data_IF_549060976731
#
_entry.id   IF_549060976731
#
_cell.length_a   1.000
_cell.length_b   1.000
_cell.length_c   1.000
_cell.angle_alpha   90.00
_cell.angle_beta   90.00
_cell.angle_gamma   90.00
#
_symmetry.space_group_name_H-M   'P 1'
#
loop_
_entity.id
_entity.type
_entity.pdbx_description
1 polymer ?
#
# COMPACT_ATOMS: atom_id res chain seq x y z
N UNK A 1 -9.18 -3.20 -47.31
CA UNK A 1 -8.62 -2.00 -46.65
C UNK A 1 -9.77 -1.96 -45.44
N UNK A 2 -8.65 -2.94 -44.29
CA UNK A 2 -9.66 -2.84 -42.97
C UNK A 2 -9.38 -1.99 -41.93
N UNK A 3 -10.26 -0.84 -41.53
CA UNK A 3 -10.11 -0.38 -40.95
C UNK A 3 -9.86 -0.89 -39.34
N UNK A 4 -8.33 -0.75 -38.70
CA UNK A 4 -8.20 -1.29 -37.63
C UNK A 4 -8.91 0.05 -36.53
N UNK A 5 -10.25 -0.65 -36.12
CA UNK A 5 -10.05 0.36 -34.82
C UNK A 5 -9.08 0.77 -34.08
N UNK A 6 -9.13 2.55 -33.62
CA UNK A 6 -8.07 2.31 -32.82
C UNK A 6 -8.25 1.59 -31.52
N UNK A 7 -7.13 0.93 -31.22
CA UNK A 7 -6.84 0.22 -29.76
C UNK A 7 -7.18 1.03 -28.70
N UNK A 8 -8.31 0.91 -28.55
CA UNK A 8 -8.81 1.59 -27.01
C UNK A 8 -8.39 1.07 -25.63
N UNK A 9 -7.82 1.71 -24.69
CA UNK A 9 -7.66 1.21 -23.70
C UNK A 9 -9.34 0.84 -22.89
N UNK A 10 -9.90 1.75 -23.50
CA UNK A 10 -10.74 2.12 -22.55
C UNK A 10 -12.07 0.47 -23.05
N UNK A 11 -11.71 -0.39 -22.80
CA UNK A 11 -12.70 -1.30 -23.16
C UNK A 11 -13.69 -1.98 -21.69
N UNK A 12 -14.57 -2.42 -21.72
CA UNK A 12 -15.96 -3.31 -20.46
C UNK A 12 -14.78 -3.56 -20.09
N UNK A 13 -14.00 -4.65 -20.63
CA UNK A 13 -12.66 -5.29 -19.18
C UNK A 13 -11.82 -4.86 -18.07
N UNK A 14 -11.43 -3.28 -19.21
CA UNK A 14 -10.79 -2.68 -18.45
C UNK A 14 -11.25 -1.52 -17.51
N UNK A 15 -12.72 -1.67 -18.19
CA UNK A 15 -13.07 -0.26 -17.19
C UNK A 15 -13.34 -1.27 -15.32
N UNK A 16 -14.03 -2.39 -16.03
CA UNK A 16 -14.77 -3.01 -14.59
C UNK A 16 -13.04 -3.53 -13.76
N UNK A 17 -11.56 -3.65 -14.26
CA UNK A 17 -10.98 -4.00 -13.60
C UNK A 17 -10.99 -2.94 -12.88
N UNK A 18 -10.86 -1.89 -13.38
CA UNK A 18 -10.86 -0.43 -12.67
C UNK A 18 -11.53 -0.52 -11.41
N UNK A 19 -12.78 -0.58 -11.30
CA UNK A 19 -13.93 -0.68 -10.77
C UNK A 19 -13.08 -1.44 -9.87
N UNK A 20 -13.90 -2.96 -9.98
CA UNK A 20 -13.11 -3.86 -9.19
C UNK A 20 -12.14 -3.68 -8.32
N UNK A 21 -11.15 -2.48 -8.90
CA UNK A 21 -9.77 -2.63 -7.97
C UNK A 21 -9.85 -1.75 -7.12
N UNK A 22 -10.60 -0.31 -7.41
CA UNK A 22 -11.19 0.76 -6.74
C UNK A 22 -11.77 -0.15 -5.73
N UNK A 23 -12.90 -0.97 -5.70
CA UNK A 23 -14.04 -0.78 -4.71
C UNK A 23 -13.07 -2.03 -3.68
N UNK A 24 -12.32 -2.95 -3.73
CA UNK A 24 -11.39 -3.50 -3.33
C UNK A 24 -10.53 -2.76 -2.50
N UNK A 25 -9.99 -1.56 -3.08
CA UNK A 25 -8.87 -0.42 -1.89
C UNK A 25 -9.83 -0.36 -1.01
N UNK A 26 -10.91 0.29 -1.24
CA UNK A 26 -12.09 0.67 -0.44
C UNK A 26 -11.87 0.11 1.26
N UNK A 27 -11.84 -1.03 1.39
CA UNK A 27 -11.75 -1.81 2.40
C UNK A 27 -10.59 -1.37 3.21
N UNK A 28 -9.22 -1.14 2.67
CA UNK A 28 -8.20 -1.55 2.96
C UNK A 28 -7.60 -0.04 3.72
N UNK A 29 -8.46 1.29 2.57
CA UNK A 29 -8.22 2.35 3.22
C UNK A 29 -8.83 3.11 4.54
N UNK A 30 -10.38 2.43 4.58
CA UNK A 30 -11.34 2.63 5.48
C UNK A 30 -10.53 2.53 6.66
N UNK A 31 -10.38 1.09 6.46
CA UNK A 31 -9.97 0.64 7.77
C UNK A 31 -8.44 0.91 8.62
N UNK A 32 -7.13 1.88 7.53
CA UNK A 32 -6.26 2.40 8.19
C UNK A 32 -6.43 3.25 9.07
N UNK A 33 -7.19 4.14 9.20
CA UNK A 33 -7.65 5.04 10.26
C UNK A 33 -8.30 4.21 11.52
N UNK A 34 -9.35 3.21 11.10
CA UNK A 34 -9.85 2.83 11.93
C UNK A 34 -9.69 2.19 12.68
N UNK A 35 -8.51 1.01 12.53
CA UNK A 35 -8.25 0.27 13.26
C UNK A 35 -7.80 0.54 14.47
N UNK A 36 -6.22 2.03 14.38
CA UNK A 36 -6.14 2.17 15.50
C UNK A 36 -6.79 2.59 16.69
N UNK A 37 -8.12 3.27 16.48
CA UNK A 37 -9.43 3.94 17.07
C UNK A 37 -10.07 3.07 17.78
N UNK A 38 -10.13 1.82 17.03
CA UNK A 38 -11.16 0.62 17.19
C UNK A 38 -10.17 -0.27 18.42
N UNK A 39 -9.54 -0.47 17.94
CA UNK A 39 -8.11 -1.06 19.04
C UNK A 39 -8.54 -0.63 20.40
N UNK A 40 -8.10 0.61 20.48
CA UNK A 40 -7.87 1.89 21.71
C UNK A 40 -9.54 2.07 22.41
N UNK A 41 -10.43 2.18 21.38
CA UNK A 41 -12.21 2.16 22.21
C UNK A 41 -11.58 0.03 22.79
N UNK A 42 -11.87 -0.24 22.08
CA UNK A 42 -11.59 -1.68 22.92
C UNK A 42 -10.72 -2.13 24.30
N UNK A 43 -9.87 -0.98 24.55
CA UNK A 43 -9.00 -0.52 25.37
C UNK A 43 -7.44 -1.19 25.16
N UNK A 44 -7.42 -1.58 24.10
CA UNK A 44 -5.83 -2.06 23.65
C UNK A 44 -4.61 -1.12 24.05
N UNK A 45 -3.73 -0.99 23.94
CA UNK A 45 -2.88 -0.27 24.23
C UNK A 45 -1.94 0.56 22.86
N UNK A 46 -1.06 1.55 22.57
CA UNK A 46 -0.77 2.01 21.52
C UNK A 46 0.08 0.53 21.02
N UNK A 47 0.99 -0.61 21.47
CA UNK A 47 1.86 -1.58 21.31
C UNK A 47 0.82 -2.62 20.71
N UNK A 48 -0.52 -3.04 20.99
CA UNK A 48 -1.19 -3.98 20.64
C UNK A 48 -1.68 -3.68 19.39
N UNK A 49 -2.17 -2.06 19.30
CA UNK A 49 -2.74 -1.18 17.91
C UNK A 49 -1.40 -1.76 16.67
N UNK A 50 -0.50 -1.96 17.38
CA UNK A 50 1.02 -1.67 16.50
C UNK A 50 1.39 -3.25 16.16
N UNK A 51 0.67 -4.65 16.90
CA UNK A 51 0.53 -5.81 16.74
C UNK A 51 -0.78 -5.87 15.98
N UNK A 52 -1.75 -5.49 16.00
CA UNK A 52 -2.89 -5.36 15.00
C UNK A 52 -2.55 -5.44 13.55
N UNK A 53 -1.63 -4.01 13.32
CA UNK A 53 -1.67 -3.55 12.39
C UNK A 53 -0.04 -4.52 11.87
N UNK A 54 0.27 -5.07 12.29
CA UNK A 54 1.59 -6.17 11.93
C UNK A 54 0.91 -7.33 11.23
N UNK A 55 -0.47 -7.93 11.96
CA UNK A 55 -0.57 -9.21 11.55
C UNK A 55 -1.37 -9.08 9.86
N UNK A 56 -1.41 -8.70 9.33
CA UNK A 56 -1.81 -8.02 8.26
C UNK A 56 -0.50 -8.04 7.69
N UNK A 57 0.77 -7.74 7.82
CA UNK A 57 2.05 -7.35 7.46
C UNK A 57 2.64 -8.61 7.25
N UNK A 58 2.59 -9.74 8.15
CA UNK A 58 3.30 -11.38 8.31
C UNK A 58 1.94 -11.82 7.33
N UNK A 59 1.03 -12.08 6.68
CA UNK A 59 0.19 -12.79 6.03
C UNK A 59 0.39 -12.25 4.81
N UNK A 60 0.37 -11.01 4.49
CA UNK A 60 0.51 -10.80 3.26
C UNK A 60 1.93 -10.88 2.27
N UNK A 61 3.07 -10.79 3.27
CA UNK A 61 4.46 -11.70 2.87
C UNK A 61 3.91 -12.75 2.68
N UNK A 62 4.18 -13.61 3.63
CA UNK A 62 4.08 -15.26 3.77
C UNK A 62 3.26 -15.68 2.41
N UNK A 63 2.28 -15.29 2.66
CA UNK A 63 1.15 -15.90 1.48
C UNK A 63 1.16 -15.49 0.00
N UNK A 64 2.07 -14.07 -0.09
CA UNK A 64 1.94 -13.90 -1.47
C UNK A 64 2.90 -14.87 -2.53
N UNK A 65 3.36 -15.88 -2.11
CA UNK A 65 4.32 -16.81 -3.23
C UNK A 65 3.05 -17.60 -3.27
N UNK A 66 2.49 -18.37 -2.50
CA UNK A 66 1.26 -19.34 -3.05
C UNK A 66 0.06 -18.75 -3.58
N UNK A 67 -0.28 -17.38 -3.49
CA UNK A 67 -1.39 -17.03 -4.25
C UNK A 67 -0.66 -16.78 -5.75
N UNK A 68 0.52 -16.07 -5.80
CA UNK A 68 0.93 -15.92 -6.80
C UNK A 68 0.82 -17.40 -8.02
N UNK A 69 1.25 -18.63 -7.54
CA UNK A 69 1.12 -19.93 -7.81
C UNK A 69 -0.37 -20.19 -7.89
N UNK A 70 -1.07 -19.78 -7.38
CA UNK A 70 -2.58 -20.32 -7.56
C UNK A 70 -2.99 -19.42 -9.07
N UNK A 71 -2.59 -18.05 -8.63
CA UNK A 71 -2.77 -16.98 -10.03
C UNK A 71 -2.32 -17.72 -11.61
N UNK A 72 -1.18 -18.28 -11.01
CA UNK A 72 -0.92 -18.61 -12.04
C UNK A 72 -1.11 -20.15 -12.80
N UNK A 73 -1.78 -20.86 -11.85
CA UNK A 73 -2.55 -22.20 -12.51
C UNK A 73 -4.31 -22.08 -12.68
N UNK A 74 -4.83 -21.37 -11.60
CA UNK A 74 -5.75 -21.13 -11.90
C UNK A 74 -6.75 -20.67 -12.75
N UNK A 75 -7.00 -19.20 -12.19
CA UNK A 75 -7.54 -17.77 -12.98
C UNK A 75 -7.18 -16.92 -12.32
N UNK A 76 -6.60 -15.98 -12.91
CA UNK A 76 -6.87 -14.48 -12.43
C UNK A 76 -7.95 -13.97 -11.79
N UNK A 77 -8.78 -13.88 -12.25
CA UNK A 77 -10.12 -13.45 -12.06
C UNK A 77 -10.75 -13.86 -10.81
N UNK A 78 -10.49 -15.09 -11.19
CA UNK A 78 -10.96 -16.64 -9.79
C UNK A 78 -10.12 -15.75 -8.99
N UNK A 79 -8.72 -15.26 -8.29
CA UNK A 79 -8.00 -15.20 -7.14
C UNK A 79 -8.09 -13.47 -7.17
N UNK A 80 -8.22 -12.66 -8.34
CA UNK A 80 -8.88 -11.75 -7.16
C UNK A 80 -10.55 -11.59 -6.95
N UNK A 81 -11.20 -12.08 -7.22
CA UNK A 81 -12.98 -12.34 -7.01
C UNK A 81 -12.57 -12.88 -5.56
N UNK A 82 -11.66 -14.38 -5.22
CA UNK A 82 -11.51 -14.93 -3.90
C UNK A 82 -11.11 -13.87 -3.01
N UNK A 83 -10.31 -12.84 -3.19
CA UNK A 83 -9.53 -11.47 -2.44
C UNK A 83 -10.26 -10.93 -1.37
N UNK A 84 -11.16 -10.59 -2.87
CA UNK A 84 -12.41 -9.53 -2.54
C UNK A 84 -13.47 -10.17 -1.46
N UNK A 85 -13.84 -11.20 -1.78
CA UNK A 85 -14.68 -12.26 -0.95
C UNK A 85 -13.61 -12.20 0.20
N UNK A 86 -12.87 -12.97 0.34
CA UNK A 86 -12.20 -12.95 1.68
C UNK A 86 -12.10 -11.78 2.45
N UNK A 87 -11.04 -11.12 1.79
CA UNK A 87 -11.02 -9.81 2.39
C UNK A 87 -12.36 -9.08 3.21
N UNK A 88 -13.79 -8.86 2.67
CA UNK A 88 -14.93 -8.36 3.00
C UNK A 88 -15.32 -9.13 4.47
N UNK A 89 -15.48 -11.00 3.90
CA UNK A 89 -15.67 -11.86 5.13
C UNK A 89 -14.67 -11.47 6.28
N UNK A 90 -13.43 -11.53 6.48
CA UNK A 90 -12.42 -11.19 7.13
C UNK A 90 -13.06 -9.54 8.33
N UNK A 91 -13.33 -8.80 7.45
CA UNK A 91 -13.76 -7.48 7.64
C UNK A 91 -15.02 -7.74 9.00
N UNK A 92 -15.95 -8.94 8.45
CA UNK A 92 -17.45 -8.96 9.81
C UNK A 92 -16.81 -9.77 10.38
N UNK A 93 -15.49 -10.12 11.18
CA UNK A 93 -14.91 -10.69 12.49
C UNK A 93 -14.64 -9.34 13.40
N UNK A 94 -14.52 -7.96 12.95
CA UNK A 94 -14.70 -6.65 13.89
C UNK A 94 -15.83 -6.76 14.49
N UNK A 95 -16.83 -7.51 13.90
CA UNK A 95 -18.19 -7.11 14.65
C UNK A 95 -18.47 -7.62 15.89
N UNK A 96 -17.62 -8.65 16.32
CA UNK A 96 -17.45 -9.35 17.63
C UNK A 96 -16.29 -8.14 18.34
N UNK A 97 -16.42 -7.80 19.60
CA UNK A 97 -15.96 -6.30 20.34
C UNK A 97 -14.87 -6.85 20.23
N UNK A 98 -13.41 -7.69 20.55
CA UNK A 98 -12.39 -8.24 21.28
C UNK A 98 -11.28 -7.99 20.31
N UNK A 99 -10.51 -7.92 20.77
CA UNK A 99 -9.01 -7.12 20.08
C UNK A 99 -8.35 -8.10 19.42
N UNK A 100 -8.51 -9.61 20.17
CA UNK A 100 -7.72 -10.71 19.09
C UNK A 100 -8.74 -10.83 17.67
N UNK A 101 -10.30 -10.96 17.71
CA UNK A 101 -11.02 -11.04 16.64
C UNK A 101 -9.95 -10.16 15.71
N UNK A 102 -10.02 -8.84 16.27
CA UNK A 102 -9.99 -7.27 15.06
C UNK A 102 -8.34 -8.20 14.62
N UNK A 103 -7.38 -7.91 15.87
CA UNK A 103 -6.00 -8.67 14.99
C UNK A 103 -6.18 -10.36 13.61
N UNK A 104 -7.15 -10.92 14.28
CA UNK A 104 -7.14 -12.16 13.08
C UNK A 104 -8.29 -11.88 12.29
N UNK A 105 -9.26 -10.93 11.99
CA UNK A 105 -9.82 -9.99 10.91
C UNK A 105 -8.62 -9.43 10.16
N UNK A 106 -7.49 -8.41 10.35
CA UNK A 106 -6.92 -7.74 9.98
C UNK A 106 -5.56 -8.89 9.35
N UNK A 107 -5.05 -9.68 10.03
CA UNK A 107 -4.41 -10.91 9.60
C UNK A 107 -4.83 -11.52 8.13
N UNK A 108 -6.01 -11.64 8.32
CA UNK A 108 -6.82 -12.35 7.56
C UNK A 108 -6.92 -11.69 6.53
N UNK A 109 -7.39 -10.42 6.62
CA UNK A 109 -7.67 -9.72 5.09
C UNK A 109 -5.81 -9.44 4.63
N UNK A 110 -4.53 -9.63 5.47
CA UNK A 110 -3.58 -9.31 4.30
C UNK A 110 -3.66 -10.78 3.11
N UNK A 111 -4.65 -11.11 3.76
CA UNK A 111 -4.23 -12.93 2.48
C UNK A 111 -5.24 -12.15 1.46
N UNK A 112 -6.33 -11.50 1.82
CA UNK A 112 -7.25 -10.58 0.55
C UNK A 112 -6.41 -9.90 -0.11
N UNK A 113 -5.78 -8.59 0.34
CA UNK A 113 -4.62 -7.94 -0.25
C UNK A 113 -3.97 -8.42 -1.00
N UNK A 114 -3.57 -9.47 -0.62
CA UNK A 114 -2.13 -10.28 -1.60
C UNK A 114 -2.63 -11.16 -2.84
N UNK A 115 -3.45 -11.36 -2.34
CA UNK A 115 -4.60 -11.76 -3.86
C UNK A 115 -5.40 -11.23 -4.70
N UNK A 116 -6.11 -9.68 -4.06
CA UNK A 116 -6.57 -8.71 -4.96
C UNK A 116 -5.43 -8.50 -5.46
N UNK A 117 -4.29 -7.62 -5.13
CA UNK A 117 -3.31 -7.44 -5.69
C UNK A 117 -2.66 -7.91 -6.50
N UNK A 118 -2.57 -9.38 -6.49
CA UNK A 118 -1.15 -10.26 -7.50
C UNK A 118 -2.34 -10.80 -8.57
N UNK A 119 -3.98 -10.77 -8.46
CA UNK A 119 -4.92 -10.85 -9.34
C UNK A 119 -5.00 -9.81 -10.36
N UNK A 120 -4.92 -8.80 -9.72
CA UNK A 120 -5.40 -7.02 -10.21
C UNK A 120 -4.13 -7.08 -11.04
N UNK A 121 -2.89 -7.43 -11.11
CA UNK A 121 -1.49 -6.83 -11.60
C UNK A 121 -1.63 -7.71 -12.87
N UNK A 122 -2.19 -9.00 -12.72
CA UNK A 122 -2.06 -10.00 -13.81
C UNK A 122 -3.18 -9.83 -14.91
N UNK A 123 -4.45 -9.28 -14.60
CA UNK A 123 -5.04 -9.20 -15.57
C UNK A 123 -5.01 -7.85 -16.32
N UNK A 124 -4.29 -6.68 -15.45
CA UNK A 124 -3.49 -5.98 -16.01
C UNK A 124 -2.64 -5.58 -17.03
N UNK A 125 -1.29 -6.16 -16.85
CA UNK A 125 -0.68 -7.14 -17.95
C UNK A 125 -1.26 -7.59 -19.02
N UNK A 126 -2.40 -8.64 -19.05
CA UNK A 126 -2.58 -9.17 -19.61
C UNK A 126 -4.28 -8.37 -20.72
N UNK A 127 -4.57 -7.40 -20.29
CA UNK A 127 -5.75 -6.14 -20.72
C UNK A 127 -4.96 -5.32 -21.36
N UNK A 128 -3.62 -5.08 -21.63
CA UNK A 128 -3.46 -3.64 -21.98
C UNK A 128 -2.69 -3.86 -23.63
N UNK A 129 -2.95 -3.35 -24.95
CA UNK A 129 -2.08 -3.37 -25.57
C UNK A 129 -0.50 -3.13 -25.59
N UNK A 130 0.26 -3.86 -26.26
CA UNK A 130 1.74 -3.51 -25.91
C UNK A 130 2.21 -1.83 -25.97
N UNK A 131 1.78 -1.24 -27.14
CA UNK A 131 2.52 -0.10 -27.21
C UNK A 131 1.41 0.65 -25.66
N UNK A 132 0.25 0.61 -24.98
CA UNK A 132 -0.53 1.48 -24.13
C UNK A 132 0.02 0.85 -22.61
N UNK A 133 0.77 -0.15 -22.42
CA UNK A 133 0.63 -0.44 -21.37
C UNK A 133 1.07 0.45 -20.16
N UNK A 134 2.02 1.30 -20.46
CA UNK A 134 2.25 2.39 -19.32
C UNK A 134 1.45 3.15 -19.56
N UNK A 135 0.33 3.39 -20.16
CA UNK A 135 -0.97 4.33 -20.00
C UNK A 135 -2.25 3.98 -19.15
N UNK A 136 -2.18 2.67 -19.16
CA UNK A 136 -3.15 1.59 -18.70
C UNK A 136 -2.51 1.65 -17.35
N UNK A 137 -1.14 1.50 -17.19
CA UNK A 137 -0.37 1.57 -16.02
C UNK A 137 -1.01 2.79 -14.99
N UNK A 138 -1.03 3.85 -15.93
CA UNK A 138 -0.81 5.21 -15.20
C UNK A 138 -2.42 5.19 -14.89
N UNK A 139 -3.63 4.80 -15.19
CA UNK A 139 -5.10 4.78 -15.09
C UNK A 139 -5.09 4.14 -13.71
N UNK A 140 -4.70 2.82 -14.20
CA UNK A 140 -4.60 1.89 -13.12
C UNK A 140 -4.02 2.57 -11.51
N UNK A 141 -2.94 2.58 -11.88
CA UNK A 141 -2.52 3.76 -10.34
C UNK A 141 -2.94 5.05 -10.03
N UNK A 142 -3.70 5.72 -10.68
CA UNK A 142 -4.75 6.87 -10.20
C UNK A 142 -5.88 6.00 -9.93
N UNK A 143 -6.46 4.75 -9.86
CA UNK A 143 -7.57 4.34 -9.16
C UNK A 143 -7.45 4.01 -7.76
N UNK A 144 -5.53 3.39 -7.66
CA UNK A 144 -5.38 3.78 -6.61
C UNK A 144 -5.29 4.50 -5.63
N UNK A 145 -4.59 5.75 -6.06
CA UNK A 145 -4.22 7.07 -5.36
C UNK A 145 -5.54 7.33 -4.75
N UNK A 146 -6.75 7.71 -5.73
CA UNK A 146 -8.41 7.89 -5.44
C UNK A 146 -8.92 7.48 -4.22
N UNK A 147 -8.70 5.96 -4.12
CA UNK A 147 -9.04 5.11 -3.27
C UNK A 147 -8.20 5.63 -1.80
N UNK A 148 -6.93 5.81 -1.26
CA UNK A 148 -6.08 6.65 -0.76
C UNK A 148 -6.67 8.15 -0.18
N UNK A 149 -7.24 8.66 -1.10
CA UNK A 149 -7.58 10.44 -1.18
C UNK A 149 -9.27 9.81 -0.13
N UNK A 150 -9.77 8.85 -0.64
CA UNK A 150 -11.41 9.14 -0.65
C UNK A 150 -11.84 8.30 0.67
N UNK A 151 -11.40 7.23 0.85
CA UNK A 151 -11.35 6.25 1.83
C UNK A 151 -11.67 6.38 3.05
N UNK A 152 -10.22 7.16 3.66
CA UNK A 152 -9.59 7.36 4.98
C UNK A 152 -11.05 8.28 5.20
N UNK A 153 -11.18 9.27 4.73
CA UNK A 153 -11.54 10.74 4.69
C UNK A 153 -13.54 10.13 5.25
N UNK A 154 -13.67 8.82 4.41
CA UNK A 154 -15.17 8.36 4.02
C UNK A 154 -15.35 7.98 5.85
N UNK A 155 -14.35 6.73 5.83
CA UNK A 155 -14.13 5.94 7.13
C UNK A 155 -14.45 7.01 8.58
N UNK A 156 -13.67 8.10 8.56
CA UNK A 156 -13.38 9.29 9.47
C UNK A 156 -14.54 9.75 10.13
N UNK A 157 -15.20 9.94 8.43
CA UNK A 157 -16.50 10.59 8.47
C UNK A 157 -17.82 10.07 9.13
N UNK A 158 -17.69 8.41 8.99
CA UNK A 158 -18.90 7.64 9.77
C UNK A 158 -18.70 7.64 11.02
N UNK A 159 -17.29 7.04 11.34
CA UNK A 159 -17.65 7.04 12.63
C UNK A 159 -17.65 8.14 13.67
N UNK A 160 -17.75 9.58 13.14
CA UNK A 160 -18.41 10.34 13.98
C UNK A 160 -19.54 11.00 13.44
N UNK A 161 -20.55 10.25 12.80
CA UNK A 161 -21.62 10.36 11.81
C UNK A 161 -22.68 10.22 13.14
N UNK A 162 -23.70 10.88 13.58
CA UNK A 162 -24.59 10.92 14.44
C UNK A 162 -25.33 9.16 14.35
N UNK A 163 -25.39 8.87 13.12
CA UNK A 163 -25.87 6.61 13.21
C UNK A 163 -24.71 6.19 12.75
N UNK A 164 -23.44 7.01 13.34
CA UNK A 164 -22.39 6.36 12.48
C UNK A 164 -21.53 5.54 13.64
N UNK A 165 -20.76 5.01 13.00
CA UNK A 165 -19.57 4.51 14.61
C UNK A 165 -18.73 3.41 13.87
N UNK A 166 -18.24 2.63 14.43
CA UNK A 166 -16.60 1.62 13.83
C UNK A 166 -17.96 0.57 13.21
N UNK A 167 -18.90 0.12 13.86
CA UNK A 167 -20.10 -0.80 13.35
C UNK A 167 -20.45 -0.66 11.69
N UNK A 168 -21.03 0.27 11.32
CA UNK A 168 -21.10 1.35 10.44
C UNK A 168 -19.82 1.16 9.11
N UNK A 169 -18.74 1.43 10.15
CA UNK A 169 -17.74 1.55 8.97
C UNK A 169 -16.70 -0.11 8.48
N UNK A 170 -17.02 -1.29 9.34
CA UNK A 170 -17.21 -2.48 9.20
C UNK A 170 -18.15 -2.77 7.76
N UNK A 171 -19.37 -2.55 7.85
CA UNK A 171 -20.15 -3.00 7.26
C UNK A 171 -20.14 -2.38 5.74
N UNK A 172 -19.83 -1.38 5.79
CA UNK A 172 -19.70 -0.77 4.65
C UNK A 172 -18.93 -0.82 3.38
N UNK A 173 -17.76 -1.04 4.77
CA UNK A 173 -15.89 -1.32 4.12
C UNK A 173 -16.21 -3.01 3.64
N UNK A 174 -17.19 -4.16 4.45
CA UNK A 174 -17.29 -4.78 3.70
C UNK A 174 -18.57 -5.59 2.32
N UNK A 175 -19.52 -4.59 2.27
CA UNK A 175 -20.40 -4.33 1.47
C UNK A 175 -19.37 -3.97 0.36
N UNK A 176 -19.03 -2.91 0.13
CA UNK A 176 -17.93 -2.58 -1.07
C UNK A 176 -17.20 -3.53 -1.30
N UNK A 177 -16.67 -4.17 -0.65
CA UNK A 177 -15.47 -5.39 -1.12
C UNK A 177 -16.43 -6.12 -1.79
N UNK A 178 -17.36 -6.45 -1.00
CA UNK A 178 -18.35 -7.69 -2.08
C UNK A 178 -19.06 -6.85 -3.44
N UNK A 179 -19.25 -5.77 -3.06
CA UNK A 179 -19.79 -5.19 -4.77
C UNK A 179 -18.48 -5.04 -5.60
N UNK A 180 -17.47 -5.25 -4.91
CA UNK A 180 -15.79 -5.17 -5.89
C UNK A 180 -15.92 -6.59 -6.49
N UNK A 181 -16.59 -7.82 -6.13
CA UNK A 181 -16.31 -9.18 -5.67
C UNK A 181 -17.65 -9.12 -7.03
N UNK A 182 -18.79 -8.44 -6.85
CA UNK A 182 -19.49 -8.35 -7.74
C UNK A 182 -19.28 -7.89 -9.40
N UNK A 183 -18.09 -6.99 -9.67
CA UNK A 183 -17.64 -6.49 -10.21
C UNK A 183 -16.41 -7.45 -11.22
N UNK A 184 -15.99 -7.82 -10.54
CA UNK A 184 -14.86 -9.25 -10.52
C UNK A 184 -15.64 -10.52 -11.52
N UNK A 185 -16.57 -10.73 -10.85
CA UNK A 185 -17.71 -11.70 -11.31
C UNK A 185 -18.19 -11.65 -13.01
N UNK A 186 -18.55 -10.30 -13.23
CA UNK A 186 -19.16 -9.85 -14.48
C UNK A 186 -17.79 -9.35 -15.02
N UNK A 187 -16.42 -8.89 -14.57
CA UNK A 187 -15.64 -8.84 -15.18
C UNK A 187 -14.64 -10.41 -15.62
N UNK A 188 -14.92 -11.32 -15.56
CA UNK A 188 -14.88 -12.67 -15.88
C UNK A 188 -15.82 -12.94 -17.20
N UNK A 189 -17.02 -12.42 -17.21
CA UNK A 189 -17.45 -12.41 -18.80
C UNK A 189 -16.67 -12.08 -19.58
N UNK A 190 -15.98 -10.73 -19.93
CA UNK A 190 -15.22 -10.12 -20.22
C UNK A 190 -13.44 -10.24 -20.31
N UNK A 191 -13.35 -11.62 -20.12
CA UNK A 191 -11.85 -11.89 -19.80
C UNK A 191 -11.72 -12.48 -20.97
N UNK A 192 -10.53 -12.25 -21.81
CA UNK A 192 -10.20 -12.84 -22.97
C UNK A 192 -9.89 -14.44 -22.96
N UNK A 193 -10.90 -15.62 -23.60
CA UNK A 193 -10.50 -16.64 -23.27
C UNK A 193 -9.43 -17.53 -23.82
N UNK A 194 -7.94 -16.77 -23.85
CA UNK A 194 -6.92 -17.09 -24.17
C UNK A 194 -6.90 -18.15 -24.00
N UNK A 195 -6.38 -19.35 -24.57
CA UNK A 195 -6.04 -20.76 -24.21
C UNK A 195 -4.60 -20.54 -23.61
N UNK A 196 -4.42 -20.59 -22.31
CA UNK A 196 -3.10 -20.26 -21.63
C UNK A 196 -1.92 -21.21 -22.34
N UNK A 197 -0.97 -20.75 -22.96
CA UNK A 197 0.06 -21.59 -23.30
C UNK A 197 0.55 -22.42 -22.05
N UNK A 198 0.76 -23.79 -22.11
CA UNK A 198 1.45 -24.02 -20.31
C UNK A 198 2.67 -23.47 -20.28
N UNK A 199 2.89 -22.53 -19.43
CA UNK A 199 4.35 -21.89 -19.34
C UNK A 199 5.23 -22.65 -19.02
N UNK A 200 6.21 -23.09 -19.54
CA UNK A 200 7.41 -24.75 -19.55
C UNK A 200 8.02 -23.82 -18.03
N UNK A 201 6.87 -24.46 -16.90
CA UNK A 201 7.54 -24.27 -15.90
C UNK A 201 7.74 -25.59 -14.86
N UNK A 202 8.86 -26.13 -15.06
CA UNK A 202 9.44 -27.21 -14.17
C UNK A 202 8.84 -27.37 -12.79
N UNK A 203 8.48 -28.17 -12.31
CA UNK A 203 8.28 -28.40 -11.31
C UNK A 203 8.82 -27.82 -9.87
N UNK A 204 8.58 -26.35 -10.20
CA UNK A 204 9.44 -25.76 -9.18
C UNK A 204 8.29 -25.28 -7.74
N UNK A 205 8.66 -26.21 -6.76
CA UNK A 205 7.90 -26.06 -5.57
C UNK A 205 8.24 -24.69 -5.28
N UNK A 206 6.53 -24.37 -4.90
CA UNK A 206 6.78 -22.49 -4.40
C UNK A 206 7.48 -22.73 -3.14
N UNK A 207 7.85 -23.53 -2.41
CA UNK A 207 9.04 -23.55 -1.05
C UNK A 207 10.51 -23.41 -1.82
N UNK A 208 10.60 -23.81 -2.97
CA UNK A 208 12.05 -23.45 -3.42
C UNK A 208 12.41 -21.99 -3.87
N UNK A 209 11.22 -21.22 -4.47
CA UNK A 209 10.93 -20.25 -4.80
C UNK A 209 11.55 -19.43 -3.59
N UNK A 210 10.70 -19.36 -2.37
CA UNK A 210 11.12 -18.17 -1.45
C UNK A 210 12.51 -18.05 -1.28
N UNK A 211 12.93 -19.30 -0.92
CA UNK A 211 14.70 -18.81 -0.23
C UNK A 211 15.64 -18.51 -1.75
N UNK A 212 15.12 -18.97 -3.15
CA UNK A 212 15.82 -18.28 -4.23
C UNK A 212 15.63 -16.94 -4.76
N UNK A 213 14.42 -16.51 -3.72
CA UNK A 213 14.11 -14.88 -4.13
C UNK A 213 15.06 -14.15 -4.24
N UNK A 214 16.10 -13.93 -3.22
CA UNK A 214 16.64 -12.98 -2.89
C UNK A 214 17.47 -12.69 -3.82
N UNK A 215 17.92 -11.91 -4.71
CA UNK A 215 18.79 -11.18 -5.85
C UNK A 215 19.01 -9.81 -5.07
N UNK A 216 20.73 -10.20 -5.27
CA UNK A 216 21.86 -9.27 -4.52
C UNK A 216 21.45 -8.08 -5.23
N UNK A 217 21.66 -7.94 -6.34
CA UNK A 217 21.65 -6.61 -7.31
C UNK A 217 20.73 -5.71 -6.53
N UNK A 218 19.53 -5.94 -6.37
CA UNK A 218 18.13 -5.07 -6.03
C UNK A 218 18.28 -4.62 -4.59
N UNK A 219 19.15 -5.49 -3.62
CA UNK A 219 19.19 -5.19 -2.05
C UNK A 219 19.11 -4.14 -1.66
N UNK A 220 19.85 -3.52 -2.27
CA UNK A 220 20.55 -1.81 -1.88
C UNK A 220 19.11 -0.88 -1.83
N UNK A 221 18.07 -0.90 -3.28
CA UNK A 221 16.87 -0.01 -3.25
C UNK A 221 15.78 -0.75 -2.67
N UNK A 222 15.94 -2.47 -2.36
CA UNK A 222 14.84 -2.52 -1.11
C UNK A 222 14.99 -2.02 0.23
N UNK A 223 16.50 -2.07 0.52
CA UNK A 223 16.98 -1.19 1.91
C UNK A 223 16.69 0.05 2.33
N UNK A 224 16.53 1.00 0.97
CA UNK A 224 15.91 2.34 0.61
C UNK A 224 14.39 2.25 0.78
N UNK A 225 13.87 1.22 0.00
CA UNK A 225 12.41 1.80 0.14
C UNK A 225 11.93 1.44 1.60
N UNK A 226 12.91 0.06 2.08
CA UNK A 226 12.34 -0.20 3.27
C UNK A 226 12.31 0.56 4.43
N UNK A 227 13.87 1.22 4.61
CA UNK A 227 13.72 2.79 5.36
C UNK A 227 12.40 3.56 5.25
N UNK A 228 12.47 4.46 3.99
CA UNK A 228 11.53 4.97 3.24
C UNK A 228 10.19 4.84 3.77
N UNK A 229 9.87 3.40 3.87
CA UNK A 229 7.97 2.66 4.50
C UNK A 229 8.05 2.60 5.87
N UNK A 230 9.36 2.53 6.59
CA UNK A 230 9.42 2.67 7.65
C UNK A 230 8.01 3.09 8.68
N UNK A 231 7.68 4.59 8.23
CA UNK A 231 7.57 5.52 8.88
C UNK A 231 6.04 5.62 8.56
N UNK A 232 5.91 4.79 7.29
CA UNK A 232 3.87 4.46 6.98
C UNK A 232 3.04 4.45 8.50
N UNK A 233 2.81 3.60 8.84
CA UNK A 233 2.21 3.45 10.06
C UNK A 233 2.10 4.80 11.31
N UNK A 234 3.23 5.13 11.25
CA UNK A 234 3.53 6.74 12.09
C UNK A 234 2.22 7.52 11.81
N UNK A 235 2.16 7.89 10.14
CA UNK A 235 1.51 8.84 9.93
C UNK A 235 0.29 8.55 8.70
N UNK A 236 0.12 6.96 8.70
CA UNK A 236 -1.56 6.84 8.10
C UNK A 236 -2.15 6.00 9.50
N UNK A 237 -2.07 5.68 10.41
CA UNK A 237 -2.83 5.04 11.30
C UNK A 237 -2.33 5.84 12.42
N UNK A 238 -1.34 5.78 13.45
CA UNK A 238 -0.81 6.43 14.41
C UNK A 238 -1.29 8.20 14.44
N UNK A 239 -1.12 8.59 13.23
CA UNK A 239 -1.35 10.09 13.31
C UNK A 239 -2.98 10.92 13.42
N UNK A 240 -3.60 9.68 13.27
CA UNK A 240 -5.11 9.85 14.25
C UNK A 240 -5.82 9.36 15.23
N UNK A 241 -4.89 8.72 16.44
CA UNK A 241 -4.68 8.90 17.61
C UNK A 241 -4.17 9.89 17.95
N UNK A 242 -2.80 10.30 17.61
CA UNK A 242 -2.36 11.59 17.95
C UNK A 242 -3.56 12.91 17.75
N UNK A 243 -3.79 12.65 17.06
CA UNK A 243 -4.66 14.16 16.86
C UNK A 243 -5.26 14.28 17.22
N UNK A 244 -6.38 12.99 17.69
CA UNK A 244 -7.32 12.84 18.65
C UNK A 244 -6.90 13.39 20.12
N UNK A 245 -6.03 12.53 20.27
CA UNK A 245 -5.22 13.08 22.03
C UNK A 245 -4.92 14.53 21.61
N UNK A 246 -4.04 14.99 21.20
CA UNK A 246 -3.73 16.53 21.09
C UNK A 246 -5.41 17.71 20.74
N UNK A 247 -6.58 16.80 20.50
CA UNK A 247 -7.79 17.63 20.56
C UNK A 247 -8.55 18.54 19.14
N UNK A 248 -7.44 17.67 17.78
CA UNK A 248 -7.24 18.20 16.66
C UNK A 248 -8.26 17.59 15.82
N UNK A 249 -9.54 18.61 15.66
CA UNK A 249 -10.44 18.27 14.64
C UNK A 249 -10.27 18.03 13.40
N UNK A 250 -11.30 17.74 12.37
CA UNK A 250 -11.64 17.27 10.81
C UNK A 250 -10.21 16.56 10.38
N UNK A 251 -9.91 15.57 11.02
CA UNK A 251 -9.01 14.67 10.65
C UNK A 251 -9.39 14.16 9.05
N UNK A 252 -10.11 14.12 8.33
CA UNK A 252 -10.63 14.31 7.14
C UNK A 252 -9.60 14.77 6.25
N UNK A 253 -9.44 15.98 6.82
CA UNK A 253 -8.95 17.40 5.96
C UNK A 253 -7.63 16.52 5.38
N UNK A 254 -6.78 16.24 6.56
CA UNK A 254 -5.40 15.44 6.60
C UNK A 254 -5.30 14.44 4.96
N UNK A 255 -6.27 13.31 5.41
CA UNK A 255 -6.03 12.55 4.34
C UNK A 255 -6.21 13.40 2.91
N UNK A 256 -7.47 13.73 2.68
CA UNK A 256 -7.82 14.77 1.39
C UNK A 256 -6.60 15.16 0.65
N UNK A 257 -5.36 16.08 1.55
CA UNK A 257 -4.83 16.95 1.00
C UNK A 257 -3.42 16.19 1.32
N UNK A 258 -3.13 15.20 2.02
CA UNK A 258 -2.05 14.09 1.77
C UNK A 258 -2.24 13.27 0.69
N UNK A 259 -3.15 12.68 0.17
CA UNK A 259 -3.71 12.11 -0.77
C UNK A 259 -3.77 12.66 -2.20
N UNK A 260 -4.29 13.53 -2.12
CA UNK A 260 -4.37 14.79 -3.31
C UNK A 260 -2.64 15.01 -3.80
N UNK A 261 -2.09 15.14 -2.74
CA UNK A 261 -0.54 15.93 -3.14
C UNK A 261 -0.12 14.41 -3.82
N UNK A 262 0.03 12.84 -2.93
CA UNK A 262 0.34 12.24 -3.45
C UNK A 262 0.18 11.89 -4.87
N UNK A 263 -0.89 11.89 -5.17
CA UNK A 263 -1.78 11.58 -6.87
C UNK A 263 -0.96 12.88 -7.48
N UNK A 264 -0.75 14.30 -7.31
CA UNK A 264 -0.06 15.37 -7.85
C UNK A 264 1.24 14.89 -8.61
N UNK A 265 2.16 14.38 -7.03
CA UNK A 265 3.47 14.55 -6.67
C UNK A 265 4.04 13.60 -7.70
N UNK A 266 3.47 12.43 -7.70
CA UNK A 266 3.99 11.25 -8.56
C UNK A 266 4.31 11.24 -9.91
N UNK A 267 3.85 11.86 -10.95
CA UNK A 267 4.20 12.14 -11.98
C UNK A 267 5.31 13.42 -12.49
N UNK A 268 5.23 14.88 -11.40
CA UNK A 268 5.85 15.69 -11.41
C UNK A 268 7.34 15.01 -10.63
N UNK A 269 7.18 14.78 -9.68
CA UNK A 269 8.69 14.12 -9.23
C UNK A 269 9.36 13.07 -9.54
N UNK A 270 8.84 11.72 -10.58
CA UNK A 270 9.58 10.91 -11.19
C UNK A 270 10.22 11.99 -12.52
N UNK A 271 9.81 13.05 -13.00
CA UNK A 271 10.45 13.37 -13.72
C UNK A 271 11.58 14.29 -13.66
N UNK A 272 11.20 14.90 -12.06
CA UNK A 272 12.34 15.34 -11.10
C UNK A 272 13.53 14.29 -10.98
N UNK A 273 13.31 13.76 -10.11
CA UNK A 273 14.22 12.47 -9.99
C UNK A 273 15.03 11.93 -11.51
N UNK A 274 14.55 11.91 -12.68
CA UNK A 274 15.25 11.60 -13.82
C UNK A 274 16.33 12.48 -14.17
N UNK A 275 15.99 13.89 -14.15
CA UNK A 275 16.65 15.09 -14.08
C UNK A 275 17.81 15.21 -12.99
N UNK A 276 17.71 15.32 -11.80
CA UNK A 276 18.77 15.57 -11.05
C UNK A 276 19.53 14.50 -10.26
N UNK A 277 19.21 13.06 -11.00
CA UNK A 277 20.13 12.26 -10.82
C UNK A 277 19.14 11.33 -9.27
N UNK A 278 19.81 9.73 -9.14
CA UNK A 278 19.05 9.06 -8.20
C UNK A 278 19.76 9.46 -6.71
N UNK A 279 20.62 9.87 -6.40
CA UNK A 279 21.55 10.03 -5.26
C UNK A 279 20.63 11.51 -4.64
N UNK A 280 20.79 12.31 -5.57
CA UNK A 280 19.96 13.74 -4.72
C UNK A 280 18.58 13.50 -4.68
N UNK A 281 17.92 12.45 -5.27
CA UNK A 281 16.33 12.20 -5.27
C UNK A 281 16.38 11.71 -4.45
N UNK A 282 16.96 10.68 -3.82
CA UNK A 282 16.84 10.24 -2.26
C UNK A 282 17.14 10.57 -1.08
N UNK A 283 18.52 11.34 -1.21
CA UNK A 283 18.79 12.63 -0.49
C UNK A 283 17.11 13.52 0.29
N UNK A 284 16.86 13.90 -1.36
CA UNK A 284 15.92 14.98 -0.87
C UNK A 284 14.33 14.44 -0.21
N UNK A 285 14.06 12.79 -0.61
CA UNK A 285 12.88 12.21 -0.22
C UNK A 285 12.99 11.69 1.21
N UNK A 286 14.43 11.37 1.90
CA UNK A 286 14.49 11.51 3.45
C UNK A 286 14.39 12.63 3.68
N UNK A 287 14.96 13.43 3.90
CA UNK A 287 14.86 14.58 4.36
C UNK A 287 13.84 15.63 4.33
N UNK A 288 12.57 15.46 3.42
CA UNK A 288 11.13 15.96 3.43
C UNK A 288 10.28 14.91 4.42
N UNK A 289 10.71 13.72 4.62
CA UNK A 289 10.28 12.88 5.79
C UNK A 289 10.44 13.29 6.78
N UNK A 290 11.71 13.23 7.06
CA UNK A 290 12.22 13.61 8.19
C UNK A 290 11.69 15.02 8.87
N UNK A 291 11.93 16.16 7.91
CA UNK A 291 11.59 17.14 8.43
C UNK A 291 9.55 17.29 8.58
N UNK A 292 9.09 16.35 7.93
CA UNK A 292 7.53 15.98 8.12
C UNK A 292 7.49 15.18 9.39
N UNK A 293 8.22 14.36 9.80
CA UNK A 293 7.86 13.87 11.19
C UNK A 293 8.44 14.98 11.77
N UNK A 294 9.39 15.82 12.30
CA UNK A 294 10.03 16.53 13.11
C UNK A 294 8.28 17.24 13.46
N UNK A 295 7.98 17.93 12.26
CA UNK A 295 7.06 19.08 12.26
C UNK A 295 5.68 18.40 13.00
N UNK A 296 5.48 17.18 12.77
CA UNK A 296 4.25 16.49 13.17
C UNK A 296 4.80 16.80 14.63
N UNK A 297 5.87 16.13 15.30
CA UNK A 297 6.58 16.12 16.52
C UNK A 297 6.50 17.92 17.44
N UNK A 298 6.72 18.93 16.53
CA UNK A 298 6.95 20.46 17.16
C UNK A 298 5.12 20.84 16.99
N UNK A 299 4.57 20.44 16.29
CA UNK A 299 3.47 21.78 16.08
C UNK A 299 2.35 20.70 16.03
N UNK A 300 1.68 20.04 17.19
CA UNK A 300 0.41 19.73 17.23
C UNK A 300 -1.34 20.68 17.28
N UNK A 301 -1.32 20.85 15.69
CA UNK A 301 -2.23 21.88 14.91
C UNK A 301 -3.16 21.16 13.96
N UNK A 302 -3.56 21.58 13.25
CA UNK A 302 -4.24 21.33 11.99
C UNK A 302 -3.39 21.45 10.87
N UNK A 303 -2.82 23.32 10.93
CA UNK A 303 -2.14 23.46 10.31
C UNK A 303 -0.98 22.65 10.11
N UNK A 304 -0.45 22.28 11.55
CA UNK A 304 1.31 21.04 11.25
C UNK A 304 0.79 19.83 10.95
N UNK A 305 -0.22 19.53 11.13
CA UNK A 305 -0.69 18.24 10.23
C UNK A 305 -0.77 18.46 8.67
N UNK A 306 -1.40 18.91 8.27
CA UNK A 306 -1.30 19.65 6.73
C UNK A 306 -0.29 19.82 6.15
N UNK A 307 0.70 20.55 6.67
CA UNK A 307 1.90 21.08 5.88
C UNK A 307 3.12 19.76 6.16
N UNK A 308 3.29 19.30 7.42
CA UNK A 308 3.56 17.96 7.29
C UNK A 308 3.31 16.87 6.46
N UNK A 309 1.82 16.17 6.24
CA UNK A 309 1.49 15.34 5.26
C UNK A 309 1.60 15.89 3.71
N UNK A 310 1.85 17.42 3.42
CA UNK A 310 2.75 17.42 2.20
C UNK A 310 3.66 17.40 2.43
N UNK A 311 4.63 17.30 3.05
CA UNK A 311 5.99 17.18 3.19
C UNK A 311 6.61 15.77 2.69
N UNK A 312 5.57 15.06 3.69
CA UNK A 312 5.86 13.29 3.92
C UNK A 312 5.14 13.01 2.11
N UNK A 313 4.28 12.89 1.74
CA UNK A 313 3.62 12.64 0.79
C UNK A 313 4.66 13.00 -0.90
N UNK A 314 5.27 14.24 -0.71
CA UNK A 314 5.93 14.56 -1.72
C UNK A 314 7.46 13.89 -1.36
N UNK A 315 7.98 13.72 0.04
CA UNK A 315 9.11 12.79 0.10
C UNK A 315 8.98 10.97 -0.18
N UNK A 316 7.95 10.69 -0.27
CA UNK A 316 7.76 9.89 0.19
C UNK A 316 7.37 9.84 -1.73
N UNK A 317 6.77 10.72 -2.76
CA UNK A 317 6.61 9.58 -3.89
C UNK A 317 7.86 10.21 -4.46
N UNK A 318 8.68 11.14 -4.06
CA UNK A 318 10.64 11.22 -5.06
C UNK A 318 11.00 9.96 -4.33
N UNK A 319 10.76 9.31 -3.43
CA UNK A 319 12.07 8.60 -2.59
C UNK A 319 11.30 6.78 -3.29
N UNK A 320 10.06 6.85 -3.36
CA UNK A 320 9.86 5.76 -3.46
C UNK A 320 9.95 5.58 -5.35
N UNK A 321 9.60 6.53 -6.02
CA UNK A 321 9.48 6.55 -7.29
C UNK A 321 10.81 6.28 -7.80
N UNK A 322 12.30 6.78 -6.98
CA UNK A 322 13.47 6.77 -7.42
C UNK A 322 14.04 5.40 -6.78
N UNK A 323 13.53 5.30 -5.58
CA UNK A 323 13.40 3.24 -5.65
C UNK A 323 13.51 2.64 -6.46
N UNK A 324 12.07 2.39 -7.20
CA UNK A 324 11.70 1.29 -8.01
C UNK A 324 12.55 1.76 -9.32
N UNK A 325 12.78 3.08 -9.67
CA UNK A 325 13.55 3.33 -10.65
C UNK A 325 14.86 2.08 -10.52
N UNK A 326 15.86 2.66 -9.45
CA UNK A 326 16.81 2.36 -9.14
C UNK A 326 16.82 0.40 -9.59
N UNK A 327 16.05 -0.11 -8.52
CA UNK A 327 15.80 -1.80 -8.85
C UNK A 327 15.58 -1.87 -10.19
N UNK A 328 14.62 -1.21 -11.11
CA UNK A 328 14.25 -2.16 -12.33
C UNK A 328 15.65 -1.41 -13.27
N UNK A 329 16.69 -0.92 -13.19
CA UNK A 329 17.81 -0.49 -13.44
C UNK A 329 18.86 -1.45 -13.60
N UNK A 330 19.02 -2.01 -11.61
CA UNK A 330 19.90 -2.78 -11.44
C UNK A 330 19.34 -4.67 -11.40
N UNK A 331 18.33 -4.84 -12.11
CA UNK A 331 17.63 -5.71 -12.26
C UNK A 331 18.08 -6.16 -13.40
N UNK A 332 18.86 -8.22 -13.17
CA UNK A 332 19.10 -8.54 -14.42
C UNK A 332 17.96 -8.79 -15.46
N UNK A 333 17.59 -8.24 -16.91
CA UNK A 333 17.02 -8.39 -17.60
C UNK A 333 16.33 -10.49 -17.47
N UNK A 334 16.99 -10.89 -17.53
CA UNK A 334 16.64 -11.99 -17.78
C UNK A 334 16.05 -12.90 -16.12
N UNK A 335 16.17 -12.09 -15.02
CA UNK A 335 15.51 -12.22 -13.63
C UNK A 335 14.74 -11.29 -13.32
N UNK A 336 14.39 -10.44 -13.97
CA UNK A 336 13.76 -9.28 -13.79
C UNK A 336 12.41 -9.42 -12.72
N UNK A 337 11.75 -10.63 -13.21
CA UNK A 337 10.49 -11.07 -12.18
C UNK A 337 11.09 -11.19 -10.67
N UNK A 338 12.42 -11.78 -10.46
CA UNK A 338 12.80 -12.41 -9.07
C UNK A 338 13.34 -11.03 -8.42
N UNK A 339 13.83 -10.36 -9.35
CA UNK A 339 14.19 -8.79 -8.46
C UNK A 339 13.44 -7.86 -8.77
N UNK A 340 11.93 -8.10 -8.89
CA UNK A 340 11.30 -6.93 -9.14
C UNK A 340 10.00 -7.78 -7.40
N UNK A 341 9.98 -9.59 -7.19
CA UNK A 341 9.37 -10.13 -6.47
C UNK A 341 10.50 -9.73 -4.73
N UNK A 342 11.74 -9.57 -4.80
CA UNK A 342 12.84 -8.94 -3.66
C UNK A 342 12.18 -7.86 -3.21
N UNK A 343 11.91 -6.90 -3.58
CA UNK A 343 12.27 -5.27 -4.12
C UNK A 343 10.56 -5.24 -3.20
N UNK A 344 9.85 -6.17 -3.92
CA UNK A 344 8.56 -5.66 -2.84
C UNK A 344 7.93 -6.33 -1.93
N UNK A 345 8.87 -7.01 -1.40
CA UNK A 345 8.81 -7.89 0.16
C UNK A 345 9.21 -6.76 0.75
N UNK A 346 9.93 -5.39 0.40
CA UNK A 346 10.29 -4.17 1.36
C UNK A 346 8.70 -3.69 1.98
N UNK A 347 7.92 -3.22 0.76
CA UNK A 347 6.93 -2.65 1.37
C UNK A 347 5.94 -3.30 2.51
N UNK A 348 5.46 -4.24 2.41
CA UNK A 348 4.32 -5.28 3.64
C UNK A 348 5.45 -5.45 5.08
N UNK A 349 6.83 -6.12 4.44
CA UNK A 349 7.82 -5.96 5.60
C UNK A 349 8.05 -4.58 7.03
N UNK A 350 8.25 -3.84 5.72
CA UNK A 350 8.67 -2.21 6.65
C UNK A 350 7.29 -1.65 7.35
N UNK A 351 6.05 -1.87 6.64
CA UNK A 351 4.82 -1.72 7.50
C UNK A 351 4.50 -2.44 8.49
N UNK A 352 5.05 -3.51 8.22
CA UNK A 352 4.69 -4.42 9.65
C UNK A 352 5.77 -4.04 10.97
N UNK A 353 7.03 -3.72 10.52
CA UNK A 353 7.70 -3.85 11.22
C UNK A 353 7.92 -1.87 12.27
N UNK A 354 7.65 -1.56 11.23
CA UNK A 354 6.93 0.36 11.60
C UNK A 354 5.74 0.46 12.36
N UNK A 355 4.62 -0.60 11.94
CA UNK A 355 3.90 -0.54 13.03
C UNK A 355 4.13 -0.60 14.76
N UNK A 356 4.99 -2.05 14.40
CA UNK A 356 5.25 -2.47 15.85
C UNK A 356 6.56 -1.50 16.71
N UNK A 357 7.36 -0.96 15.75
CA UNK A 357 8.49 0.38 16.43
C UNK A 357 7.09 1.03 16.62
N UNK A 358 6.38 1.82 16.21
CA UNK A 358 5.63 3.41 16.16
C UNK A 358 5.11 3.05 17.03
N UNK A 359 3.83 1.69 17.36
CA UNK A 359 3.05 1.35 18.59
C UNK A 359 3.88 1.26 20.22
N UNK A 360 5.26 0.68 20.10
CA UNK A 360 6.48 0.30 21.21
C UNK A 360 6.67 2.06 21.72
N UNK A 361 7.03 2.43 20.87
CA UNK A 361 7.12 3.99 20.62
C UNK A 361 6.73 5.19 21.38
N UNK A 362 5.35 4.95 21.14
CA UNK A 362 3.70 5.93 21.67
C UNK A 362 3.72 5.01 23.18
N UNK A 363 3.72 3.80 23.19
CA UNK A 363 3.77 3.28 24.73
C UNK A 363 4.37 3.65 25.26
N UNK A 364 5.99 3.58 25.43
CA UNK A 364 7.38 3.68 25.98
C UNK A 364 7.10 5.81 26.09
N UNK A 365 7.33 6.31 25.48
CA UNK A 365 7.78 7.67 25.41
C UNK A 365 6.64 8.42 24.83
N UNK A 366 5.36 8.36 24.43
CA UNK A 366 4.07 9.23 23.80
C UNK A 366 4.71 9.65 22.22
N UNK A 367 3.81 10.36 21.60
CA UNK A 367 3.99 10.65 20.56
C UNK A 367 4.83 11.58 20.19
N UNK A 368 5.10 12.42 21.02
CA UNK A 368 6.52 13.47 20.42
C UNK A 368 7.72 12.80 20.04
N UNK A 369 8.01 11.58 21.13
CA UNK A 369 9.51 11.03 20.86
C UNK A 369 8.73 10.16 20.26
N UNK A 370 8.15 9.70 19.75
CA UNK A 370 7.65 8.48 18.61
C UNK A 370 8.25 8.90 17.43
N UNK A 371 7.74 9.96 16.97
CA UNK A 371 8.11 11.13 15.49
C UNK A 371 9.34 11.17 15.77
N UNK A 372 10.04 11.25 16.70
CA UNK A 372 11.58 11.72 16.93
C UNK A 372 11.98 10.30 16.51
N UNK A 373 11.81 9.14 16.86
CA UNK A 373 12.34 7.72 16.55
C UNK A 373 12.13 7.34 15.34
N UNK A 374 11.28 7.60 14.93
CA UNK A 374 11.01 7.40 13.51
C UNK A 374 11.37 8.47 12.58
N UNK A 375 11.74 9.60 12.95
CA UNK A 375 12.45 9.97 11.97
C UNK A 375 13.92 9.96 12.13
N UNK A 376 14.33 9.73 12.82
CA UNK A 376 15.39 8.85 13.52
C UNK A 376 16.01 7.50 12.27
N UNK A 377 15.31 6.49 12.43
CA UNK A 377 15.10 5.61 11.73
C UNK A 377 15.12 5.88 10.41
N UNK A 378 14.17 6.73 10.11
CA UNK A 378 14.62 7.23 8.54
C UNK A 378 15.55 7.93 7.99
N UNK A 379 16.14 8.61 8.85
CA UNK A 379 17.53 9.14 8.87
C UNK A 379 18.90 8.38 8.62
N UNK A 380 18.49 7.11 9.39
CA UNK A 380 19.47 5.94 8.89
C UNK A 380 19.75 5.56 7.59
N UNK A 381 18.04 5.77 6.69
CA UNK A 381 18.18 5.27 5.10
C UNK A 381 18.86 6.48 4.23
N UNK A 382 18.95 8.07 4.91
CA UNK A 382 19.33 8.92 4.39
C UNK A 382 21.25 8.61 4.41
N UNK A 383 21.53 8.47 5.69
CA UNK A 383 23.01 7.59 5.69
C UNK A 383 23.57 7.10 4.54
N UNK A 384 23.00 5.77 4.92
CA UNK A 384 22.62 4.58 3.81
C UNK A 384 22.82 4.94 2.26
N UNK A 385 22.16 5.76 1.85
CA UNK A 385 21.89 6.49 0.46
C UNK A 385 23.10 7.80 0.16
N UNK A 386 23.62 7.87 1.37
CA UNK A 386 25.08 8.84 1.54
C UNK A 386 26.08 8.02 1.50
N UNK A 387 26.23 7.08 2.39
CA UNK A 387 27.09 6.19 2.34
C UNK A 387 27.41 5.22 0.71
N UNK A 388 26.15 5.36 -0.15
CA UNK A 388 26.56 4.26 -1.26
C UNK A 388 26.43 5.54 -2.31
N UNK A 389 26.72 7.05 -2.36
CA UNK A 389 26.62 8.11 -2.77
C UNK A 389 26.99 7.67 -4.62
N UNK A 390 28.16 7.12 -4.70
CA UNK A 390 29.12 6.55 -5.75
C UNK A 390 28.48 5.91 -6.97
N UNK A 391 27.49 4.85 -5.93
CA UNK A 391 26.77 3.63 -6.61
C UNK A 391 25.02 4.54 -7.29
N UNK A 392 24.92 5.95 -6.63
CA UNK A 392 23.68 6.31 -7.47
C UNK A 392 23.70 7.26 -8.14
N UNK A 393 24.49 7.83 -8.89
CA UNK A 393 24.93 8.31 -9.40
C UNK A 393 24.38 8.19 -11.07
#
# INVERSE_FOLDING_TARGET
MATTKPNSIWTPFFALLCLAQFLGYAPHYMLTPTFPLYVTHLGGSPFVVGLVLASFAVTSVILRPPIGYWADRWNEVGVLISGLIFQAASILLCLIPVVEATMLANGLRGIGWAALNTGGYSLLASSAPTERRGEASGYYSGVQSSATILFPAVALWLIDAPLGGFTVVFVVAAALGLVGAGAGVVLGRYAPRTARAPRPGGESSWRVEIFSLLEREVLLPSALLFCLHLSVPAVTSFVVLYARESGIGNLGSYFVVSGATSLLARPLLGRVSDQIGRGPSLAAGFTLQIAALCLLAAAPSLAGLLISGVLYMLGFAIGSSTTLALAVERANPQRRGRAMATFSVAFPLSAGIGALLTGSAVELAGYFWMYLIVAGLIASGLVLALANWSSLK
#
